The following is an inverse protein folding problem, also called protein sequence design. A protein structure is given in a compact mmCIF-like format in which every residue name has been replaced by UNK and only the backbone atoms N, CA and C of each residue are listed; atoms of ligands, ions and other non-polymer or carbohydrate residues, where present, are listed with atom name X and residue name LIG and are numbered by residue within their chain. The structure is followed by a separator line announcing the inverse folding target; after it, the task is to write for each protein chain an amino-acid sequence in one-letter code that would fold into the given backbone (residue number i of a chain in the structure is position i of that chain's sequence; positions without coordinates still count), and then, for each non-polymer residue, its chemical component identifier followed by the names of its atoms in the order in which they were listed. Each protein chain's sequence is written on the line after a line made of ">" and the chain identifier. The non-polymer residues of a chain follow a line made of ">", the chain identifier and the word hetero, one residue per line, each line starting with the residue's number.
data_IF_652621933971
#
_entry.id   IF_652621933971
#
_cell.length_a   1.000
_cell.length_b   1.000
_cell.length_c   1.000
_cell.angle_alpha   90.00
_cell.angle_beta   90.00
_cell.angle_gamma   90.00
#
_symmetry.space_group_name_H-M   'P 1'
#
loop_
_entity.id
_entity.type
_entity.pdbx_description
1 polymer ?
#
# COMPACT_ATOMS: atom_id res chain seq x y z
N UNK A 1 -10.46 -9.42 7.07
CA UNK A 1 -10.47 -7.84 7.35
C UNK A 1 -10.28 -7.00 5.86
N UNK A 2 -10.78 -5.91 5.30
CA UNK A 2 -10.88 -5.33 3.70
C UNK A 2 -9.82 -4.28 4.28
N UNK A 3 -8.40 -4.02 4.37
CA UNK A 3 -7.69 -3.15 4.57
C UNK A 3 -7.83 -1.83 3.85
N UNK A 4 -7.94 -2.59 2.29
CA UNK A 4 -8.21 -1.41 1.28
C UNK A 4 -9.15 -0.96 1.25
N UNK A 5 -10.63 -1.46 1.49
CA UNK A 5 -11.76 -0.81 1.83
C UNK A 5 -11.78 -0.29 2.63
N UNK A 6 -11.53 0.23 3.76
CA UNK A 6 -11.59 0.84 5.23
C UNK A 6 -10.42 1.90 4.72
N UNK A 7 -9.31 1.58 4.27
CA UNK A 7 -8.55 3.05 3.79
C UNK A 7 -9.24 4.13 3.13
N UNK A 8 -9.74 2.98 2.40
CA UNK A 8 -10.39 4.34 0.92
C UNK A 8 -11.49 4.79 1.88
N UNK A 9 -12.34 4.37 2.65
CA UNK A 9 -13.20 5.05 3.55
C UNK A 9 -12.72 6.60 3.80
N UNK A 10 -11.73 6.13 4.91
CA UNK A 10 -10.95 7.00 5.22
C UNK A 10 -10.37 8.55 4.48
N UNK A 11 -9.85 7.96 3.12
CA UNK A 11 -9.00 8.83 2.35
C UNK A 11 -10.57 9.36 1.44
N UNK A 12 -11.60 8.89 1.06
CA UNK A 12 -12.71 9.63 0.44
C UNK A 12 -13.34 10.71 1.65
N UNK A 13 -13.50 9.90 2.98
CA UNK A 13 -14.09 10.86 3.54
C UNK A 13 -13.15 12.08 4.06
N UNK A 14 -11.96 12.36 4.21
CA UNK A 14 -11.21 13.08 4.36
C UNK A 14 -11.23 13.96 2.97
N UNK A 15 -11.17 12.92 1.93
CA UNK A 15 -11.37 14.62 0.37
C UNK A 15 -12.58 15.12 0.52
N UNK A 16 -13.87 15.11 0.94
CA UNK A 16 -15.02 15.05 1.25
C UNK A 16 -15.16 16.59 1.97
N UNK A 17 -14.49 16.22 3.23
CA UNK A 17 -14.56 17.29 4.32
C UNK A 17 -13.69 18.06 3.95
N UNK A 18 -12.52 17.55 3.47
CA UNK A 18 -11.30 19.18 2.74
C UNK A 18 -12.30 19.51 1.96
N UNK A 19 -12.75 19.31 0.73
CA UNK A 19 -13.66 20.47 -0.31
C UNK A 19 -14.85 20.72 0.52
N UNK A 20 -15.60 20.41 1.33
CA UNK A 20 -17.00 20.78 1.68
C UNK A 20 -15.98 21.70 2.92
N UNK A 21 -15.01 22.03 3.52
CA UNK A 21 -14.62 22.73 4.10
C UNK A 21 -14.17 24.13 3.25
N UNK A 22 -13.65 23.87 2.12
CA UNK A 22 -13.10 25.20 1.13
C UNK A 22 -14.24 25.89 0.62
N UNK A 23 -14.93 25.00 0.38
CA UNK A 23 -16.20 25.53 -0.76
C UNK A 23 -17.28 26.48 1.13
N UNK A 24 -17.18 25.90 2.18
CA UNK A 24 -17.75 27.51 3.24
C UNK A 24 -16.88 28.02 3.41
N UNK A 25 -15.63 28.05 3.07
CA UNK A 25 -14.65 29.85 3.51
C UNK A 25 -14.66 30.07 2.38
N UNK A 26 -15.00 29.89 0.76
CA UNK A 26 -15.36 30.70 -0.23
C UNK A 26 -16.88 31.00 -0.47
N UNK A 27 -17.90 30.22 0.11
CA UNK A 27 -19.32 31.11 0.11
C UNK A 27 -18.76 32.26 1.41
N UNK A 28 -17.99 31.87 2.23
CA UNK A 28 -18.00 33.14 3.37
C UNK A 28 -17.52 34.34 2.74
N UNK A 29 -16.58 33.90 2.17
CA UNK A 29 -15.77 35.43 1.71
C UNK A 29 -16.60 36.09 0.26
N UNK A 30 -17.37 35.57 -0.55
CA UNK A 30 -18.36 35.61 -1.25
C UNK A 30 -19.57 36.30 -1.13
N UNK A 31 -20.16 36.12 0.46
CA UNK A 31 -21.50 36.37 0.99
C UNK A 31 -21.45 38.20 1.33
N UNK A 32 -20.34 38.48 1.48
CA UNK A 32 -20.05 39.70 2.10
C UNK A 32 -20.79 40.04 3.33
N UNK A 33 -21.00 38.96 3.95
CA UNK A 33 -21.69 39.01 5.40
C UNK A 33 -20.78 39.42 6.57
N UNK A 34 -19.02 39.20 6.21
CA UNK A 34 -18.36 39.57 7.41
C UNK A 34 -17.66 40.28 7.66
N UNK A 35 -16.91 41.40 8.27
CA UNK A 35 -15.62 42.01 8.10
C UNK A 35 -14.56 41.26 8.22
N UNK A 36 -13.63 41.95 7.88
CA UNK A 36 -12.25 41.08 7.49
C UNK A 36 -11.39 40.83 8.42
N UNK A 37 -11.90 40.71 9.85
CA UNK A 37 -11.52 40.43 11.35
C UNK A 37 -12.66 39.21 11.61
N UNK A 38 -13.64 39.50 11.04
CA UNK A 38 -14.86 38.31 11.62
C UNK A 38 -14.42 37.12 10.55
N UNK A 39 -14.08 37.35 8.88
CA UNK A 39 -13.90 36.24 8.18
C UNK A 39 -12.61 35.40 8.68
N UNK A 40 -11.57 36.37 9.23
CA UNK A 40 -10.83 35.69 9.86
C UNK A 40 -10.59 34.46 10.67
N UNK A 41 -11.19 34.88 11.83
CA UNK A 41 -12.01 34.44 12.90
C UNK A 41 -12.68 33.27 12.23
N UNK A 42 -13.65 33.31 11.69
CA UNK A 42 -14.85 32.13 11.06
C UNK A 42 -13.48 30.95 10.06
N UNK A 43 -13.22 31.50 9.73
CA UNK A 43 -12.00 30.32 9.14
C UNK A 43 -10.72 29.90 9.73
N UNK A 44 -10.23 30.38 10.75
CA UNK A 44 -10.09 29.89 11.91
C UNK A 44 -10.01 29.10 12.88
N UNK A 45 -11.49 29.10 13.33
CA UNK A 45 -12.82 28.14 14.20
C UNK A 45 -13.12 26.74 13.00
N UNK A 46 -13.34 26.81 11.90
CA UNK A 46 -13.44 26.01 11.19
C UNK A 46 -11.88 25.48 10.48
N UNK A 47 -10.58 25.97 10.66
CA UNK A 47 -9.47 24.80 10.75
C UNK A 47 -9.52 24.33 12.05
N UNK A 48 -9.57 24.39 13.11
CA UNK A 48 -9.55 24.04 14.32
C UNK A 48 -10.59 22.92 14.46
N UNK A 49 -11.52 23.20 13.78
CA UNK A 49 -12.86 22.22 13.67
C UNK A 49 -12.35 20.74 12.77
N UNK A 50 -11.78 20.91 12.03
CA UNK A 50 -11.22 20.20 10.76
C UNK A 50 -9.94 19.83 11.78
N UNK A 51 -9.12 20.58 12.18
CA UNK A 51 -7.48 19.91 12.32
C UNK A 51 -8.09 18.32 13.65
N UNK A 52 -9.55 18.33 14.77
CA UNK A 52 -9.78 17.70 15.30
C UNK A 52 -10.61 16.35 14.69
N UNK A 53 -11.09 16.59 13.76
CA UNK A 53 -11.86 15.61 12.84
C UNK A 53 -10.63 15.07 12.27
N UNK A 54 -9.74 15.21 11.68
CA UNK A 54 -8.77 15.40 10.81
C UNK A 54 -7.91 14.11 11.47
N UNK A 55 -7.40 14.50 12.47
CA UNK A 55 -6.79 13.52 13.65
C UNK A 55 -7.58 12.30 13.96
N UNK A 56 -8.13 12.16 14.04
CA UNK A 56 -8.94 10.54 14.38
C UNK A 56 -8.96 9.78 12.96
N UNK A 57 -8.88 10.11 11.78
CA UNK A 57 -8.94 9.74 10.60
C UNK A 57 -7.31 9.32 9.95
N UNK A 58 -6.61 10.32 10.36
CA UNK A 58 -4.76 9.90 10.16
C UNK A 58 -4.94 9.13 11.04
N UNK A 59 -5.23 8.56 12.21
CA UNK A 59 -4.62 7.97 13.52
C UNK A 59 -4.98 6.51 12.65
N UNK A 60 -6.30 6.18 12.63
CA UNK A 60 -6.88 5.33 12.12
C UNK A 60 -6.36 4.68 10.63
N UNK A 61 -6.00 5.55 9.78
CA UNK A 61 -5.27 5.30 8.37
C UNK A 61 -4.23 4.75 8.86
N UNK A 62 -3.19 4.99 9.62
CA UNK A 62 -1.73 4.84 10.11
C UNK A 62 -2.05 3.44 10.73
N UNK A 63 -3.52 3.07 11.49
CA UNK A 63 -3.48 1.39 12.13
C UNK A 63 -3.31 0.52 11.33
N UNK A 64 -4.30 1.20 10.30
CA UNK A 64 -4.81 0.29 9.47
C UNK A 64 -3.65 -0.64 8.48
N UNK A 65 -2.86 0.37 8.41
CA UNK A 65 -1.61 0.05 7.64
C UNK A 65 -0.41 -0.52 8.27
N UNK A 66 -0.24 -0.22 9.33
CA UNK A 66 0.85 -0.87 10.44
C UNK A 66 0.19 -2.56 10.59
N UNK A 67 -1.32 -2.52 10.72
CA UNK A 67 -1.65 -3.68 10.85
C UNK A 67 -1.94 -4.38 9.93
N UNK A 68 -1.93 -4.12 8.34
CA UNK A 68 -1.91 -4.70 7.02
C UNK A 68 -0.50 -5.57 6.93
N UNK A 69 0.57 -4.31 7.16
CA UNK A 69 1.57 -4.54 7.49
C UNK A 69 2.15 -6.02 8.26
N UNK A 70 1.66 -5.87 9.67
CA UNK A 70 2.25 -7.19 10.44
C UNK A 70 1.32 -8.51 9.60
N UNK A 71 0.23 -8.37 9.91
CA UNK A 71 -0.23 -9.45 9.27
C UNK A 71 0.24 -9.85 7.99
N UNK A 72 0.46 -9.36 7.24
CA UNK A 72 1.45 -9.56 5.68
C UNK A 72 2.71 -10.29 6.36
N UNK A 73 3.55 -9.98 7.51
CA UNK A 73 4.50 -10.44 8.13
C UNK A 73 4.21 -11.42 8.09
N UNK A 74 3.17 -11.85 8.86
CA UNK A 74 2.75 -12.98 9.73
C UNK A 74 2.53 -14.51 9.06
N UNK A 75 1.60 -13.86 8.10
CA UNK A 75 1.25 -14.93 6.89
C UNK A 75 2.50 -15.64 6.07
N UNK A 76 3.54 -14.83 5.70
CA UNK A 76 4.66 -15.06 5.58
C UNK A 76 5.76 -16.02 6.28
N UNK A 77 5.49 -15.68 7.59
CA UNK A 77 6.70 -16.90 8.14
C UNK A 77 5.70 -17.53 8.87
N UNK A 78 4.16 -18.18 8.79
CA UNK A 78 3.52 -19.07 8.96
C UNK A 78 3.41 -19.98 7.40
N UNK A 79 3.61 -19.31 6.45
CA UNK A 79 3.66 -20.16 5.31
C UNK A 79 4.54 -21.00 5.30
N UNK A 80 6.01 -20.06 5.23
CA UNK A 80 7.03 -20.64 5.29
C UNK A 80 7.69 -22.03 5.94
N UNK A 81 6.91 -21.75 7.28
CA UNK A 81 6.98 -22.43 8.53
C UNK A 81 6.52 -23.85 8.27
N UNK A 82 4.94 -23.23 7.65
CA UNK A 82 4.53 -24.86 7.35
C UNK A 82 4.93 -25.46 6.08
N UNK A 83 5.27 -25.10 5.35
CA UNK A 83 6.10 -25.31 4.32
C UNK A 83 7.49 -26.20 4.06
N UNK A 84 8.05 -25.75 5.27
CA UNK A 84 9.40 -26.55 5.62
C UNK A 84 9.04 -28.13 6.12
N UNK A 85 8.06 -28.27 7.09
CA UNK A 85 7.42 -29.64 7.15
C UNK A 85 6.92 -30.23 6.40
N UNK A 86 6.32 -30.02 5.28
CA UNK A 86 5.65 -30.62 4.49
C UNK A 86 6.59 -31.25 3.15
N UNK A 87 6.71 -32.64 3.71
CA UNK A 87 7.74 -33.45 2.75
C UNK A 87 7.56 -33.61 1.55
N UNK A 88 6.43 -33.33 0.55
CA UNK A 88 5.89 -33.35 -0.65
C UNK A 88 6.42 -31.73 -1.44
N UNK A 89 5.98 -30.73 -0.33
CA UNK A 89 6.29 -29.39 -0.74
C UNK A 89 8.05 -29.31 -1.03
N UNK A 90 8.53 -29.88 0.28
CA UNK A 90 10.11 -29.62 0.40
C UNK A 90 10.77 -30.90 -1.29
N UNK A 91 10.32 -31.61 -1.34
CA UNK A 91 10.50 -32.75 -2.26
C UNK A 91 10.21 -31.55 -3.82
N UNK A 92 9.31 -31.36 -3.68
CA UNK A 92 9.01 -30.59 -5.22
C UNK A 92 9.83 -29.14 -5.57
N UNK A 93 10.05 -28.46 -4.28
CA UNK A 93 10.93 -27.64 -4.27
C UNK A 93 12.46 -27.79 -4.48
N UNK A 94 12.84 -28.79 -4.04
CA UNK A 94 14.08 -29.89 -4.30
C UNK A 94 14.22 -29.76 -6.01
N UNK A 95 13.15 -30.79 -6.42
CA UNK A 95 13.28 -30.82 -7.92
C UNK A 95 13.02 -29.92 -8.60
N UNK A 96 12.89 -28.43 -8.45
CA UNK A 96 12.47 -27.41 -9.25
C UNK A 96 13.74 -26.84 -9.25
N UNK A 97 14.33 -26.73 -8.03
CA UNK A 97 16.07 -26.26 -8.14
C UNK A 97 17.05 -26.99 -8.65
N UNK A 98 16.70 -27.80 -8.71
CA UNK A 98 17.71 -28.78 -9.82
C UNK A 98 17.52 -28.82 -10.67
N UNK A 99 16.25 -28.74 -11.35
CA UNK A 99 15.74 -28.54 -12.81
C UNK A 99 16.48 -27.80 -13.31
N UNK A 100 16.54 -26.52 -12.51
CA UNK A 100 16.93 -24.74 -13.01
C UNK A 100 18.84 -24.85 -12.53
N UNK A 101 19.34 -25.53 -11.88
CA UNK A 101 20.90 -25.81 -12.04
C UNK A 101 21.27 -26.83 -12.56
N UNK A 102 20.65 -27.72 -13.41
CA UNK A 102 21.03 -28.56 -14.67
C UNK A 102 20.67 -28.14 -15.53
N UNK A 103 20.45 -26.76 -15.80
CA UNK A 103 19.53 -26.36 -17.02
C UNK A 103 18.92 -26.62 -17.87
N UNK A 104 17.88 -27.75 -17.41
CA UNK A 104 16.69 -28.69 -17.36
C UNK A 104 15.40 -27.78 -17.76
N UNK A 105 15.39 -26.69 -16.67
CA UNK A 105 13.84 -26.03 -16.84
C UNK A 105 14.28 -25.29 -17.68
N UNK A 106 12.45 -25.30 -18.12
CA UNK A 106 12.07 -25.03 -19.35
C UNK A 106 11.70 -23.85 -19.47
N UNK A 107 11.77 -22.53 -19.62
CA UNK A 107 11.76 -21.08 -19.89
C UNK A 107 9.88 -20.92 -20.07
N UNK A 108 9.16 -22.04 -21.35
CA UNK A 108 7.58 -21.80 -21.13
C UNK A 108 7.14 -22.33 -19.90
N UNK A 109 7.62 -23.35 -19.00
CA UNK A 109 6.93 -23.97 -17.81
C UNK A 109 7.29 -22.99 -16.46
N UNK A 110 8.59 -21.81 -16.69
CA UNK A 110 8.73 -21.87 -15.62
C UNK A 110 8.14 -20.50 -14.60
N UNK A 111 7.01 -19.84 -15.65
CA UNK A 111 6.13 -19.22 -14.98
C UNK A 111 5.25 -19.89 -13.86
N UNK A 112 4.58 -20.99 -14.44
CA UNK A 112 3.98 -22.37 -13.41
C UNK A 112 4.30 -22.20 -12.26
N UNK A 113 6.00 -22.53 -12.29
CA UNK A 113 6.89 -22.85 -11.29
C UNK A 113 6.61 -21.25 -10.32
N UNK A 114 7.01 -20.50 -10.91
CA UNK A 114 6.63 -18.84 -10.15
C UNK A 114 5.48 -19.13 -8.96
N UNK A 115 4.20 -19.13 -9.67
CA UNK A 115 3.10 -19.12 -9.51
C UNK A 115 2.77 -20.36 -8.47
N UNK A 116 3.63 -21.54 -8.54
CA UNK A 116 3.52 -22.23 -7.11
C UNK A 116 4.18 -22.10 -6.34
N UNK A 117 4.93 -21.67 -6.14
CA UNK A 117 5.74 -20.58 -5.08
C UNK A 117 5.34 -19.55 -4.73
N UNK A 118 4.65 -19.01 -4.97
CA UNK A 118 4.38 -17.13 -4.87
C UNK A 118 3.61 -17.46 -4.06
N UNK A 119 3.67 -16.24 -2.85
CA UNK A 119 4.00 -16.00 -1.27
C UNK A 119 4.71 -16.50 -0.29
N UNK A 120 5.44 -17.87 -0.74
CA UNK A 120 6.16 -18.00 0.49
C UNK A 120 7.60 -17.72 -0.25
N UNK A 121 8.10 -16.43 1.00
CA UNK A 121 9.70 -16.00 0.83
C UNK A 121 10.55 -16.67 0.83
N UNK A 122 10.27 -17.73 1.35
CA UNK A 122 11.92 -18.61 1.70
C UNK A 122 11.99 -19.43 0.19
N UNK A 123 11.09 -19.97 -0.49
CA UNK A 123 10.96 -20.87 -1.01
C UNK A 123 11.27 -19.95 -2.77
N UNK A 124 11.01 -18.92 -2.99
CA UNK A 124 10.60 -17.66 -3.54
C UNK A 124 12.29 -17.08 -3.82
N UNK A 125 12.57 -17.15 -2.59
CA UNK A 125 14.30 -16.28 -2.91
C UNK A 125 15.39 -18.05 -2.88
N UNK A 126 14.99 -18.85 -2.93
CA UNK A 126 15.65 -20.13 -3.17
C UNK A 126 15.74 -20.38 -5.12
N UNK A 127 14.29 -20.09 -5.32
CA UNK A 127 13.77 -20.48 -6.87
C UNK A 127 14.97 -19.17 -7.41
N UNK A 128 14.36 -17.92 -6.84
CA UNK A 128 15.52 -16.85 -7.44
C UNK A 128 17.24 -17.36 -7.34
N UNK A 129 17.34 -17.32 -6.15
CA UNK A 129 19.43 -17.86 -6.24
C UNK A 129 19.44 -18.84 -6.71
N UNK A 130 18.70 -19.73 -7.23
CA UNK A 130 19.22 -21.03 -8.59
C UNK A 130 19.04 -20.44 -9.88
N UNK A 131 18.15 -19.54 -10.33
CA UNK A 131 18.12 -19.09 -11.27
C UNK A 131 19.32 -17.88 -11.57
N UNK A 132 19.49 -17.04 -10.84
CA UNK A 132 20.48 -16.15 -10.80
C UNK A 132 21.98 -16.68 -10.73
N UNK A 133 22.44 -17.98 -10.44
CA UNK A 133 23.26 -18.79 -10.51
C UNK A 133 23.30 -19.59 -11.76
N UNK A 134 22.14 -20.40 -11.97
CA UNK A 134 22.41 -21.08 -13.39
C UNK A 134 22.69 -20.08 -14.67
N UNK A 135 22.98 -18.74 -14.57
CA UNK A 135 23.06 -17.78 -15.86
C UNK A 135 22.13 -17.93 -16.66
N UNK A 136 21.29 -18.51 -16.71
CA UNK A 136 20.09 -18.90 -17.62
C UNK A 136 18.99 -17.66 -18.06
N UNK A 137 19.53 -16.83 -19.20
CA UNK A 137 18.90 -15.30 -19.53
C UNK A 137 17.90 -15.80 -19.67
N UNK A 138 16.71 -16.35 -20.11
CA UNK A 138 15.51 -16.61 -20.46
C UNK A 138 14.74 -16.75 -19.09
N UNK A 139 15.13 -17.35 -18.35
CA UNK A 139 14.87 -17.49 -16.59
C UNK A 139 14.98 -16.62 -15.73
N UNK A 140 15.98 -15.84 -16.49
CA UNK A 140 16.43 -14.13 -15.90
C UNK A 140 15.41 -13.73 -16.04
N UNK A 141 14.80 -13.29 -17.35
CA UNK A 141 13.80 -12.23 -17.61
C UNK A 141 12.46 -12.82 -17.43
N UNK A 142 12.44 -13.85 -16.78
CA UNK A 142 10.99 -14.40 -16.60
C UNK A 142 10.76 -13.99 -14.85
N UNK A 143 12.34 -14.05 -13.96
CA UNK A 143 12.08 -13.43 -12.84
C UNK A 143 10.93 -11.88 -12.59
N UNK A 144 9.88 -12.30 -11.45
CA UNK A 144 9.36 -11.19 -11.13
C UNK A 144 10.27 -10.02 -10.50
N UNK A 145 9.76 -8.77 -11.15
CA UNK A 145 10.01 -7.58 -10.70
C UNK A 145 9.96 -7.47 -9.14
N UNK A 146 10.91 -7.48 -8.47
CA UNK A 146 11.03 -7.74 -6.78
C UNK A 146 10.34 -6.06 -6.51
N UNK A 147 8.64 -6.08 -6.12
CA UNK A 147 8.01 -5.08 -5.59
C UNK A 147 8.52 -5.52 -4.18
N UNK A 148 9.32 -4.39 -3.64
CA UNK A 148 9.67 -4.96 -1.86
C UNK A 148 8.13 -4.17 -1.06
N UNK A 149 7.63 -5.00 -1.14
CA UNK A 149 6.21 -5.01 -0.16
C UNK A 149 6.47 -4.23 1.30
N UNK A 150 7.75 -4.50 1.66
CA UNK A 150 7.91 -3.69 3.23
C UNK A 150 8.16 -2.30 3.11
N UNK A 151 9.09 -1.58 1.69
CA UNK A 151 8.97 -0.41 1.23
C UNK A 151 7.37 0.13 1.25
N UNK A 152 7.12 -0.68 0.24
CA UNK A 152 5.69 -0.46 -0.11
C UNK A 152 4.76 0.32 1.15
N UNK A 153 4.68 -0.74 2.20
CA UNK A 153 4.20 -0.37 3.39
C UNK A 153 4.40 0.72 4.20
N UNK A 154 5.73 1.17 3.84
CA UNK A 154 6.66 2.41 5.01
C UNK A 154 6.16 3.54 3.88
N UNK A 155 6.28 3.31 2.57
CA UNK A 155 5.62 4.52 1.79
C UNK A 155 4.29 4.84 1.71
N UNK A 156 3.31 3.76 1.90
CA UNK A 156 2.03 3.84 1.94
C UNK A 156 1.62 4.73 3.54
N UNK A 157 2.19 4.52 4.44
CA UNK A 157 1.95 4.65 5.71
C UNK A 157 2.76 6.50 5.42
N UNK A 158 4.09 6.65 4.89
CA UNK A 158 4.49 8.00 5.00
C UNK A 158 3.52 9.13 4.11
N UNK A 159 2.58 8.57 2.85
CA UNK A 159 1.50 9.44 2.56
C UNK A 159 0.71 8.99 3.01
N UNK A 160 -0.05 8.66 3.82
CA UNK A 160 -1.10 8.54 4.48
C UNK A 160 -0.44 9.46 6.06
N UNK A 161 0.56 9.41 6.91
CA UNK A 161 0.46 10.33 7.53
C UNK A 161 0.72 11.95 7.26
N UNK A 162 1.19 11.96 5.91
CA UNK A 162 1.13 13.47 4.85
C UNK A 162 0.01 13.97 4.59
N UNK A 163 -0.77 13.22 3.99
CA UNK A 163 -1.70 13.77 3.11
C UNK A 163 -3.03 13.60 3.66
N UNK A 164 -3.51 12.89 4.55
CA UNK A 164 -4.31 11.96 5.54
C UNK A 164 -4.47 13.98 6.80
N UNK A 165 -3.25 14.32 7.14
CA UNK A 165 -3.14 15.25 8.09
C UNK A 165 -4.19 16.79 8.04
N UNK A 166 -4.21 17.10 9.25
CA UNK A 166 -5.10 18.20 9.05
C UNK A 166 -3.98 19.27 8.30
N UNK A 167 -4.82 20.00 7.63
CA UNK A 167 -4.27 21.02 6.57
C UNK A 167 -5.01 22.54 6.74
N UNK A 168 -4.14 23.22 6.55
CA UNK A 168 -5.32 24.76 6.43
C UNK A 168 -6.06 24.80 5.38
N UNK A 169 -7.54 24.84 5.83
CA UNK A 169 -8.43 24.79 4.16
C UNK A 169 -8.13 26.16 3.32
N UNK A 170 -7.01 26.52 4.10
CA UNK A 170 -6.87 28.01 2.52
C UNK A 170 -5.52 27.68 2.02
N UNK A 171 -4.56 26.40 2.48
CA UNK A 171 -3.12 26.01 2.12
C UNK A 171 -3.64 24.98 1.64
N UNK A 172 -4.35 24.22 0.54
CA UNK A 172 -5.01 23.07 1.06
C UNK A 172 -4.74 22.25 -0.49
N UNK A 173 -4.26 22.56 -1.58
CA UNK A 173 -3.97 21.77 -3.16
C UNK A 173 -2.89 20.86 -2.95
N UNK A 174 -1.86 20.71 -2.29
CA UNK A 174 -0.76 19.41 -1.53
C UNK A 174 -1.69 18.59 -1.08
N UNK A 175 -2.61 18.93 -0.56
CA UNK A 175 -3.52 18.01 0.25
C UNK A 175 -4.50 17.18 -0.41
N UNK A 176 -4.67 17.85 -1.24
CA UNK A 176 -5.53 17.35 -2.62
C UNK A 176 -5.80 16.74 -3.54
N UNK A 177 -4.13 17.06 -4.03
CA UNK A 177 -3.65 15.86 -5.14
C UNK A 177 -3.00 14.52 -3.88
N UNK A 178 -2.45 14.89 -2.91
CA UNK A 178 -2.03 13.87 -2.23
C UNK A 178 -3.17 12.69 -2.08
N UNK A 179 -4.42 13.01 -1.55
CA UNK A 179 -5.44 12.25 -1.83
C UNK A 179 -6.15 11.86 -2.67
N UNK A 180 -6.00 12.12 -3.60
CA UNK A 180 -6.23 11.64 -4.97
C UNK A 180 -5.31 10.99 -5.72
N UNK A 181 -3.93 10.99 -5.21
CA UNK A 181 -2.59 10.15 -5.50
C UNK A 181 -3.13 9.23 -4.67
N UNK A 182 -3.38 9.06 -3.01
CA UNK A 182 -3.50 7.82 -1.98
C UNK A 182 -4.46 7.13 -2.76
N UNK A 183 -5.42 7.49 -3.49
CA UNK A 183 -6.75 6.46 -4.04
C UNK A 183 -6.25 6.28 -5.08
N UNK A 184 -5.65 6.71 -5.91
CA UNK A 184 -5.25 5.84 -7.30
C UNK A 184 -4.14 4.50 -7.12
N UNK A 185 -3.60 4.74 -6.01
CA UNK A 185 -2.39 3.73 -5.16
C UNK A 185 -3.15 2.07 -5.09
N UNK A 186 -4.69 2.89 -3.92
CA UNK A 186 -5.07 1.91 -3.32
C UNK A 186 -6.15 1.12 -4.39
N UNK A 187 -6.12 2.53 -5.34
CA UNK A 187 -7.05 1.22 -6.74
C UNK A 187 -6.05 -0.02 -7.42
N UNK A 188 -4.95 0.13 -7.18
CA UNK A 188 -4.17 -1.01 -7.65
C UNK A 188 -3.47 -1.68 -6.52
N UNK A 189 -4.03 -2.02 -5.48
CA UNK A 189 -3.38 -2.95 -4.67
C UNK A 189 -5.06 -3.60 -3.92
N UNK A 190 -4.29 -4.90 -3.73
CA UNK A 190 -5.56 -5.91 -3.39
C UNK A 190 -6.02 -5.29 -1.93
N UNK A 191 -7.19 -6.19 -1.56
CA UNK A 191 -7.79 -6.14 -0.45
C UNK A 191 -6.75 -6.46 0.89
N UNK A 192 -5.71 -6.64 1.22
CA UNK A 192 -4.78 -6.92 1.97
C UNK A 192 -3.05 -5.10 1.59
N UNK A 193 -3.96 -4.81 0.55
CA UNK A 193 -2.40 -3.60 0.51
C UNK A 193 -1.66 -3.94 -0.08
N UNK A 194 -1.74 -4.94 -0.80
CA UNK A 194 -0.93 -5.84 -2.02
C UNK A 194 -0.68 -5.25 -3.02
N UNK A 195 0.24 -4.56 -3.70
CA UNK A 195 0.25 -4.31 -5.59
C UNK A 195 0.07 -5.64 -6.07
N UNK A 196 -1.08 -4.93 -7.06
CA UNK A 196 -1.36 -6.16 -7.99
C UNK A 196 -0.50 -5.68 -9.46
N UNK A 197 0.07 -6.24 -10.01
CA UNK A 197 0.85 -6.22 -11.08
C UNK A 197 -0.39 -6.51 -12.19
#
# INVERSE_FOLDING_TARGET
>A
MNYKSELLTIVRRRAAGLQAGIEQINEAKASGRYTLAGLQAYVDDLNAANAVAVAADQARALQVIDQAAEDWKTSRKSTSAGNLQDAGYQAGLANVLQLIRSGAMDPENFPAVLEAYEGDTLSMAAVTDAVRNSHNVDLLELLPQKVNQGEVFVQLRKNASKYIAPVNLNNNAAAQMGLSLLMKILDRMNDNLIMEE
#
